data_IF_825008561273
#
_entry.id   IF_825008561273
#
_cell.length_a   1.000
_cell.length_b   1.000
_cell.length_c   1.000
_cell.angle_alpha   90.00
_cell.angle_beta   90.00
_cell.angle_gamma   90.00
#
_symmetry.space_group_name_H-M   'P 1'
#
loop_
_entity.id
_entity.type
_entity.pdbx_description
1 polymer ?
#
# COMPACT_ATOMS: atom_id res chain seq x y z
N UNK A 1 -2.29 15.37 11.02
CA UNK A 1 -1.25 13.80 10.60
C UNK A 1 -2.09 12.76 10.63
N UNK A 2 -2.78 12.93 11.90
CA UNK A 2 -4.13 10.99 11.44
C UNK A 2 -5.01 10.70 10.48
N UNK A 3 -5.23 12.26 10.40
CA UNK A 3 -6.45 12.06 9.19
C UNK A 3 -5.30 11.73 8.09
N UNK A 4 -4.71 11.44 7.47
CA UNK A 4 -3.35 11.03 6.30
C UNK A 4 -3.28 9.98 6.71
N UNK A 5 -3.10 9.55 7.89
CA UNK A 5 -2.53 7.94 7.92
C UNK A 5 -4.00 7.06 7.48
N UNK A 6 -5.07 7.69 8.14
CA UNK A 6 -6.12 7.03 7.89
C UNK A 6 -6.45 6.91 6.01
N UNK A 7 -6.47 7.80 5.39
CA UNK A 7 -6.63 8.02 4.15
C UNK A 7 -5.57 6.94 3.68
N UNK A 8 -4.04 6.73 3.81
CA UNK A 8 -3.56 6.06 3.29
C UNK A 8 -3.76 4.59 4.18
N UNK A 9 -4.20 4.48 5.43
CA UNK A 9 -4.75 3.10 5.48
C UNK A 9 -6.16 2.30 4.82
N UNK A 10 -6.54 3.24 4.46
CA UNK A 10 -8.22 3.15 3.51
C UNK A 10 -7.70 2.57 2.08
N UNK A 11 -6.72 3.18 1.67
CA UNK A 11 -6.05 3.33 0.46
C UNK A 11 -5.10 1.94 0.30
N UNK A 12 -4.93 1.70 1.07
CA UNK A 12 -4.08 -0.15 1.43
C UNK A 12 -4.52 -1.02 1.15
N UNK A 13 -5.92 -0.77 2.24
CA UNK A 13 -6.88 -1.73 2.49
C UNK A 13 -7.14 -1.83 1.15
N UNK A 14 -7.70 -1.00 0.52
CA UNK A 14 -8.75 -0.82 -0.99
C UNK A 14 -7.76 -1.69 -2.34
N UNK A 15 -6.30 -2.01 -1.66
CA UNK A 15 -5.23 -2.22 -3.32
C UNK A 15 -5.25 -3.76 -2.28
N UNK A 16 -4.73 -3.91 -0.94
CA UNK A 16 -4.42 -5.04 -0.37
C UNK A 16 -5.61 -6.08 -0.46
N UNK A 17 -6.48 -5.88 -0.07
CA UNK A 17 -7.66 -6.75 0.22
C UNK A 17 -7.91 -7.33 -1.39
N UNK A 18 -8.25 -6.70 -2.65
CA UNK A 18 -8.78 -7.63 -3.78
C UNK A 18 -7.51 -8.31 -4.50
N UNK A 19 -5.50 -7.45 -3.99
CA UNK A 19 -4.65 -8.25 -4.15
C UNK A 19 -4.88 -9.71 -3.77
N UNK A 20 -5.37 -9.92 -2.09
CA UNK A 20 -5.23 -11.19 -1.65
C UNK A 20 -6.14 -12.25 -2.25
N UNK A 21 -7.45 -11.10 -2.45
CA UNK A 21 -8.53 -12.06 -2.85
C UNK A 21 -8.56 -12.66 -4.22
N UNK A 22 -7.71 -11.79 -5.18
CA UNK A 22 -7.38 -12.56 -6.93
C UNK A 22 -6.09 -13.49 -6.82
N UNK A 23 -5.38 -13.41 -5.72
CA UNK A 23 -4.25 -13.71 -5.17
C UNK A 23 -5.06 -15.65 -5.41
N UNK A 24 -5.87 -15.62 -4.04
CA UNK A 24 -6.12 -16.77 -3.75
C UNK A 24 -7.68 -17.43 -4.25
N UNK A 25 -7.94 -16.44 -5.41
CA UNK A 25 -8.54 -17.30 -6.73
C UNK A 25 -7.59 -17.87 -7.35
N UNK A 26 -6.52 -17.40 -7.91
CA UNK A 26 -5.09 -17.97 -9.04
C UNK A 26 -4.94 -19.54 -8.33
N UNK A 27 -4.79 -19.32 -6.68
CA UNK A 27 -4.11 -20.27 -5.95
C UNK A 27 -5.59 -21.49 -6.33
N UNK A 28 -6.37 -21.21 -6.28
CA UNK A 28 -7.68 -22.35 -6.47
C UNK A 28 -8.35 -22.85 -7.79
N UNK A 29 -7.78 -22.17 -9.13
CA UNK A 29 -7.97 -21.86 -9.79
C UNK A 29 -6.70 -22.03 -10.84
N UNK A 30 -5.75 -22.01 -10.48
CA UNK A 30 -4.34 -22.10 -11.34
C UNK A 30 -4.54 -21.26 -12.77
N UNK A 31 -5.92 -20.63 -12.80
CA UNK A 31 -5.60 -19.03 -13.86
C UNK A 31 -4.63 -18.32 -14.45
N UNK A 32 -3.95 -18.02 -15.11
CA UNK A 32 -2.78 -16.91 -14.85
C UNK A 32 -3.43 -15.36 -14.63
N UNK A 33 -4.74 -15.27 -15.54
CA UNK A 33 -5.19 -14.08 -15.50
C UNK A 33 -5.54 -13.58 -13.78
N UNK A 34 -5.69 -13.92 -12.98
CA UNK A 34 -6.18 -13.66 -11.09
C UNK A 34 -4.75 -12.79 -11.14
N UNK A 35 -3.55 -13.99 -11.67
CA UNK A 35 -2.71 -13.73 -10.60
C UNK A 35 -1.76 -12.25 -11.21
N UNK A 36 -1.92 -11.65 -12.38
CA UNK A 36 -1.62 -10.75 -13.18
C UNK A 36 -2.79 -9.41 -12.60
N UNK A 37 -3.68 -9.76 -12.55
CA UNK A 37 -4.60 -8.71 -11.25
C UNK A 37 -4.15 -8.72 -10.26
N UNK A 38 -3.88 -9.30 -9.35
CA UNK A 38 -3.22 -9.29 -7.69
C UNK A 38 -1.77 -8.86 -8.01
N UNK A 39 -0.59 -8.81 -9.22
CA UNK A 39 0.32 -8.35 -8.94
C UNK A 39 0.40 -6.43 -9.35
N UNK A 40 -1.18 -6.56 -10.04
CA UNK A 40 -0.93 -4.80 -10.83
C UNK A 40 -1.60 -4.45 -9.43
N UNK A 41 -2.60 -4.95 -8.67
CA UNK A 41 -2.93 -4.56 -6.77
C UNK A 41 -1.90 -4.74 -6.06
N UNK A 42 -0.89 -5.63 -6.12
CA UNK A 42 -0.09 -5.44 -4.95
C UNK A 42 1.35 -4.79 -5.24
N UNK A 43 1.39 -4.28 -6.89
CA UNK A 43 2.03 -2.49 -7.11
C UNK A 43 1.66 -1.45 -6.58
N UNK A 44 0.31 -1.33 -6.63
CA UNK A 44 -0.15 0.07 -6.21
C UNK A 44 -0.15 -0.11 -4.43
N UNK A 45 -0.19 -0.96 -3.80
CA UNK A 45 -0.25 -0.94 -2.56
C UNK A 45 0.85 -0.56 -1.85
N UNK A 46 1.93 -1.45 -2.30
CA UNK A 46 3.43 -0.77 -2.11
C UNK A 46 3.93 0.74 -3.06
N UNK A 47 3.49 1.22 -3.97
CA UNK A 47 3.37 2.69 -4.09
C UNK A 47 2.78 3.26 -2.98
N UNK A 48 1.73 2.94 -1.82
CA UNK A 48 0.67 3.73 -1.03
C UNK A 48 1.82 3.27 0.23
N UNK A 49 2.32 2.36 0.57
CA UNK A 49 3.39 2.41 1.70
C UNK A 49 4.48 3.01 1.55
N UNK A 50 5.47 2.62 0.13
CA UNK A 50 6.40 3.72 0.29
C UNK A 50 6.21 5.40 0.33
N UNK A 51 5.37 5.62 -0.32
CA UNK A 51 4.63 7.34 -0.12
C UNK A 51 4.57 7.36 1.30
N UNK A 52 3.49 6.58 1.84
CA UNK A 52 3.05 7.09 3.36
C UNK A 52 4.79 7.21 4.23
N UNK A 53 5.72 5.96 4.07
CA UNK A 53 6.88 5.68 4.68
C UNK A 53 7.97 7.18 4.81
N UNK A 54 7.69 7.17 3.56
CA UNK A 54 8.81 8.83 2.72
C UNK A 54 8.22 9.66 3.22
N UNK A 55 7.23 9.82 3.69
CA UNK A 55 6.33 11.40 4.18
C UNK A 55 6.37 11.11 5.72
N UNK A 56 6.50 10.44 6.07
CA UNK A 56 6.92 10.28 7.74
C UNK A 56 8.36 10.33 8.20
N UNK A 57 9.09 9.79 7.40
CA UNK A 57 10.71 10.30 7.73
C UNK A 57 11.03 11.58 7.77
N UNK A 58 10.30 12.17 6.33
CA UNK A 58 10.60 13.28 5.68
C UNK A 58 10.10 14.44 6.92
N UNK A 59 8.53 13.90 7.43
CA UNK A 59 7.86 14.65 9.06
C UNK A 59 9.11 14.72 10.20
N UNK A 60 9.74 13.26 9.94
CA UNK A 60 10.73 13.20 11.05
C UNK A 60 12.35 14.10 11.39
N UNK A 61 12.67 14.23 9.51
CA UNK A 61 14.18 14.95 9.61
C UNK A 61 13.60 16.15 10.07
N UNK A 62 12.61 16.89 9.23
CA UNK A 62 11.80 18.26 9.19
C UNK A 62 11.95 18.74 10.28
N UNK A 63 11.29 17.81 11.59
CA UNK A 63 11.27 18.06 13.07
C UNK A 63 12.15 18.34 13.41
N UNK A 64 12.94 17.13 13.18
CA UNK A 64 14.90 17.84 14.35
C UNK A 64 15.59 18.55 14.01
N UNK A 65 15.72 18.91 12.27
CA UNK A 65 16.18 20.37 11.48
C UNK A 65 15.75 21.58 12.51
N UNK A 66 14.03 21.84 12.54
CA UNK A 66 13.46 22.90 13.33
C UNK A 66 13.36 23.06 14.87
N UNK A 67 14.07 21.68 15.42
CA UNK A 67 14.42 21.97 16.82
C UNK A 67 15.75 21.80 17.12
N UNK A 68 16.73 21.95 15.86
CA UNK A 68 18.04 22.16 16.22
C UNK A 68 18.66 23.38 16.21
#
# INVERSE_FOLDING_TARGET
MTVFYWIAGILLLLNAVPCVLYFGAHLATGEERPRLIAVRFFRWSSLVVLTTFNIAIFRHIILIIIHW
#
